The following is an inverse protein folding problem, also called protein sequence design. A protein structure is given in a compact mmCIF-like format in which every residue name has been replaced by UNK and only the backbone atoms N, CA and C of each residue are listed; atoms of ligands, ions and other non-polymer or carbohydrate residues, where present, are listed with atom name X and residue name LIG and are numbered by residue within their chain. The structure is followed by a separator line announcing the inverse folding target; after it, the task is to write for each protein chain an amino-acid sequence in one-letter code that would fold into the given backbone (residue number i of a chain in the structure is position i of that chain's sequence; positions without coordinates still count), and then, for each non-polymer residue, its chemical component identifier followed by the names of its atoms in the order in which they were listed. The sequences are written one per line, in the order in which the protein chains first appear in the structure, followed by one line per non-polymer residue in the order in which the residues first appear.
data_IF_901814554819
#
_entry.id   IF_901814554819
#
_cell.length_a   1.000
_cell.length_b   1.000
_cell.length_c   1.000
_cell.angle_alpha   90.00
_cell.angle_beta   90.00
_cell.angle_gamma   90.00
#
_symmetry.space_group_name_H-M   'P 1'
#
loop_
_entity.id
_entity.type
_entity.pdbx_description
1 polymer ?
#
# COMPACT_ATOMS: atom_id res chain seq x y z
N UNK A 1 15.95 14.82 -14.24
CA UNK A 1 14.19 14.78 -14.80
C UNK A 1 14.02 14.48 -16.11
N UNK A 2 13.95 13.87 -16.67
CA UNK A 2 13.82 13.48 -18.32
C UNK A 2 12.44 13.93 -18.60
N UNK A 3 11.86 14.06 -20.28
CA UNK A 3 10.59 14.59 -20.79
C UNK A 3 9.42 13.38 -20.26
N UNK A 4 10.03 12.93 -20.98
CA UNK A 4 9.03 11.56 -19.83
C UNK A 4 8.47 11.13 -19.14
N UNK A 5 9.22 11.13 -17.63
CA UNK A 5 9.23 11.20 -16.24
C UNK A 5 7.92 12.52 -16.08
N UNK A 6 8.30 13.82 -16.68
CA UNK A 6 7.53 14.89 -16.32
C UNK A 6 6.27 14.67 -17.08
N UNK A 7 6.05 13.86 -18.01
CA UNK A 7 4.66 13.69 -18.76
C UNK A 7 4.02 12.77 -18.09
N UNK A 8 4.60 11.73 -17.12
CA UNK A 8 4.03 10.92 -16.75
C UNK A 8 3.72 10.82 -15.09
N UNK A 9 4.21 12.26 -14.72
CA UNK A 9 4.33 12.94 -13.49
C UNK A 9 2.94 13.91 -13.64
N UNK A 10 2.68 14.71 -14.18
CA UNK A 10 1.40 15.34 -14.72
C UNK A 10 0.55 14.73 -15.51
N UNK A 11 0.69 13.68 -16.01
CA UNK A 11 -0.71 12.74 -16.66
C UNK A 11 -0.79 11.90 -14.87
N UNK A 12 -0.61 11.41 -14.69
CA UNK A 12 -0.53 10.80 -12.99
C UNK A 12 -1.49 11.80 -12.11
N UNK A 13 -1.18 13.30 -11.98
CA UNK A 13 -1.78 14.27 -11.16
C UNK A 13 -3.24 14.31 -11.62
N UNK A 14 -2.86 14.13 -12.85
CA UNK A 14 -4.75 14.71 -13.73
C UNK A 14 -5.38 13.16 -13.90
N UNK A 15 -4.68 12.38 -13.93
CA UNK A 15 -5.73 10.54 -13.58
C UNK A 15 -5.85 10.28 -12.45
N UNK A 16 -5.54 10.44 -11.03
CA UNK A 16 -5.64 10.71 -9.87
C UNK A 16 -6.74 11.88 -9.82
N UNK A 17 -7.30 12.80 -10.26
CA UNK A 17 -7.98 13.83 -10.38
C UNK A 17 -9.33 13.63 -11.08
N UNK A 18 -9.14 13.28 -12.01
CA UNK A 18 -10.26 13.37 -12.89
C UNK A 18 -10.60 11.94 -13.62
N UNK A 19 -9.56 11.15 -13.67
CA UNK A 19 -9.47 9.40 -14.15
C UNK A 19 -9.44 9.49 -15.61
N UNK A 20 -9.36 8.34 -16.51
CA UNK A 20 -8.78 7.90 -17.65
C UNK A 20 -9.94 8.37 -18.28
N UNK A 21 -11.26 8.89 -17.98
CA UNK A 21 -12.20 9.16 -19.18
C UNK A 21 -12.09 10.71 -19.40
N UNK A 22 -11.79 11.49 -17.92
CA UNK A 22 -12.12 12.68 -17.89
C UNK A 22 -10.59 13.55 -18.32
N UNK A 23 -9.82 12.97 -18.54
CA UNK A 23 -8.15 13.42 -18.92
C UNK A 23 -8.32 13.11 -20.23
N UNK A 24 -7.42 14.46 -20.79
CA UNK A 24 -7.47 14.09 -22.58
C UNK A 24 -5.78 14.48 -22.82
N UNK A 25 -5.20 13.42 -23.70
CA UNK A 25 -3.66 14.05 -24.45
C UNK A 25 -3.42 15.63 -24.24
N UNK A 26 -4.43 16.23 -25.07
CA UNK A 26 -4.45 17.92 -24.63
C UNK A 26 -4.56 18.12 -23.39
N UNK A 27 -5.10 18.27 -22.62
CA UNK A 27 -5.04 18.17 -21.30
C UNK A 27 -3.39 18.09 -20.52
N UNK A 28 -2.94 17.00 -20.86
CA UNK A 28 -1.69 16.93 -20.44
C UNK A 28 -0.72 17.44 -21.12
N UNK A 29 -1.22 17.74 -22.47
CA UNK A 29 0.23 18.58 -22.92
C UNK A 29 0.36 19.86 -22.53
N UNK A 30 -0.88 20.26 -22.08
CA UNK A 30 -1.06 22.00 -21.46
C UNK A 30 -0.40 21.70 -20.27
N UNK A 31 -0.58 20.99 -19.22
CA UNK A 31 0.15 20.66 -17.83
C UNK A 31 1.66 20.70 -17.85
N UNK A 32 2.41 19.72 -18.49
CA UNK A 32 3.53 19.62 -18.98
C UNK A 32 4.10 20.84 -19.58
N UNK A 33 3.46 21.85 -20.46
CA UNK A 33 3.84 22.95 -21.27
C UNK A 33 4.33 23.03 -22.59
N UNK A 34 4.02 21.40 -22.95
CA UNK A 34 5.00 21.27 -24.12
C UNK A 34 3.31 21.33 -25.55
N UNK A 35 3.80 21.12 -26.63
CA UNK A 35 2.90 20.78 -27.63
C UNK A 35 2.42 19.53 -28.07
N UNK A 36 1.09 19.68 -28.14
CA UNK A 36 0.37 17.94 -28.34
C UNK A 36 1.09 16.82 -29.25
N UNK A 37 1.80 17.68 -30.53
CA UNK A 37 2.58 16.65 -30.94
C UNK A 37 4.06 15.88 -29.98
N UNK A 38 4.28 16.88 -29.35
CA UNK A 38 5.64 16.33 -28.55
C UNK A 38 4.92 15.04 -27.66
N UNK A 39 3.87 15.08 -27.25
CA UNK A 39 3.20 14.05 -26.84
C UNK A 39 3.60 12.55 -27.46
N UNK A 40 2.70 12.92 -28.57
CA UNK A 40 2.36 11.89 -29.79
C UNK A 40 3.77 11.28 -30.31
N UNK A 41 4.80 11.75 -29.91
CA UNK A 41 6.30 11.24 -30.32
C UNK A 41 6.92 10.20 -29.25
N UNK A 42 6.29 10.25 -27.98
CA UNK A 42 5.86 9.31 -26.83
C UNK A 42 5.49 8.50 -27.04
N UNK A 43 4.19 8.90 -27.09
CA UNK A 43 2.66 7.39 -26.94
C UNK A 43 2.00 7.82 -28.25
N UNK A 44 1.75 6.89 -28.75
CA UNK A 44 0.68 6.71 -29.92
C UNK A 44 -0.76 6.89 -29.42
N UNK A 45 -1.22 6.64 -28.18
CA UNK A 45 -2.62 6.57 -27.67
C UNK A 45 -2.61 7.28 -26.13
N UNK A 46 -3.59 7.63 -25.49
CA UNK A 46 -4.11 7.59 -24.44
C UNK A 46 -3.92 6.48 -23.40
N UNK A 47 -4.17 4.98 -24.35
CA UNK A 47 -4.18 3.77 -23.77
C UNK A 47 -2.33 3.62 -23.14
N UNK A 48 -0.97 3.96 -23.95
CA UNK A 48 -0.27 3.44 -23.59
C UNK A 48 0.32 4.63 -22.74
N UNK A 49 -0.23 6.15 -22.80
CA UNK A 49 0.49 6.88 -21.61
C UNK A 49 -0.11 6.24 -20.11
N UNK A 50 -1.47 5.75 -20.46
CA UNK A 50 -2.19 5.46 -19.21
C UNK A 50 -1.50 4.31 -18.90
N UNK A 51 -0.82 3.53 -19.43
CA UNK A 51 -0.15 2.12 -18.88
C UNK A 51 0.72 2.42 -18.63
N UNK A 52 1.97 3.51 -19.18
CA UNK A 52 2.84 3.94 -19.00
C UNK A 52 2.94 4.84 -17.56
N UNK A 53 1.87 5.60 -16.94
CA UNK A 53 1.71 5.83 -15.86
C UNK A 53 1.61 5.21 -14.90
N UNK A 54 0.65 4.04 -15.30
CA UNK A 54 0.76 2.54 -14.23
C UNK A 54 1.95 2.13 -14.10
N UNK A 55 2.76 2.16 -14.86
CA UNK A 55 4.23 1.37 -14.45
C UNK A 55 4.75 2.44 -13.92
N UNK A 56 4.96 3.50 -14.03
CA UNK A 56 5.96 4.40 -13.51
C UNK A 56 5.27 4.79 -11.89
N UNK A 57 4.04 4.38 -11.67
CA UNK A 57 3.82 4.54 -10.42
C UNK A 57 4.01 3.31 -9.51
N UNK A 58 3.65 2.01 -10.21
CA UNK A 58 4.48 0.65 -9.54
C UNK A 58 5.80 0.20 -9.26
N UNK A 59 6.92 1.29 -10.44
CA UNK A 59 8.07 1.06 -10.21
C UNK A 59 8.82 2.55 -8.86
N UNK A 60 7.79 3.57 -8.57
CA UNK A 60 8.01 4.35 -7.41
C UNK A 60 7.51 3.21 -6.21
N UNK A 61 6.47 2.97 -6.33
CA UNK A 61 5.75 1.99 -5.04
C UNK A 61 7.02 1.33 -4.53
N UNK A 62 7.28 0.38 -6.06
CA UNK A 62 8.25 -0.52 -5.52
C UNK A 62 9.01 -0.55 -4.66
N UNK A 63 10.15 0.93 -4.99
CA UNK A 63 11.45 1.32 -4.67
C UNK A 63 10.86 1.92 -3.82
N UNK A 64 10.02 2.71 -2.70
CA UNK A 64 9.60 2.99 -1.80
C UNK A 64 9.37 1.70 -0.45
N UNK A 65 8.88 0.40 -1.30
CA UNK A 65 8.85 -0.58 -0.68
C UNK A 65 10.51 -1.35 0.14
N UNK A 66 10.92 -1.44 -1.01
CA UNK A 66 12.54 -2.14 -0.87
C UNK A 66 13.51 -1.31 -0.31
N UNK A 67 13.61 -0.04 -0.32
CA UNK A 67 14.06 1.13 0.56
C UNK A 67 13.98 1.26 1.95
N UNK A 68 12.02 0.62 2.23
CA UNK A 68 11.69 0.80 4.12
C UNK A 68 12.17 -0.25 4.55
N UNK A 69 12.22 -1.27 3.48
CA UNK A 69 12.33 -3.12 4.59
C UNK A 69 13.97 -2.89 4.38
N UNK A 70 14.68 -2.45 3.36
CA UNK A 70 15.98 -3.19 3.35
C UNK A 70 16.50 -1.88 5.04
N UNK A 71 16.27 -1.04 5.22
CA UNK A 71 15.93 -0.06 6.25
C UNK A 71 15.94 -0.74 7.54
N UNK A 72 14.60 -1.78 7.67
CA UNK A 72 13.52 -1.91 8.91
C UNK A 72 14.93 -3.58 8.98
N UNK A 73 15.46 -4.32 7.72
CA UNK A 73 16.37 -5.18 8.34
C UNK A 73 17.22 -5.20 8.94
N UNK A 74 17.83 -3.75 8.45
CA UNK A 74 19.26 -3.40 9.32
C UNK A 74 19.05 -3.30 11.27
N UNK A 75 18.08 -3.08 11.29
CA UNK A 75 17.27 -2.86 12.90
C UNK A 75 17.03 -4.10 13.45
N UNK A 76 18.22 -4.51 14.76
CA UNK A 76 18.06 -5.60 15.08
C UNK A 76 16.39 -5.05 16.20
N UNK A 77 16.21 -5.42 16.34
CA UNK A 77 14.51 -4.83 16.62
C UNK A 77 13.38 -6.29 16.56
N UNK A 78 12.50 -6.43 17.75
CA UNK A 78 11.23 -7.46 18.10
C UNK A 78 10.28 -7.45 16.88
N UNK A 79 9.74 -8.73 16.75
CA UNK A 79 9.46 -8.45 15.46
C UNK A 79 7.76 -7.52 15.75
N UNK A 80 7.46 -7.46 16.47
CA UNK A 80 6.29 -6.35 16.88
C UNK A 80 6.84 -5.12 16.69
N UNK A 81 8.01 -4.73 16.98
CA UNK A 81 7.91 -3.39 16.79
C UNK A 81 8.63 -2.98 14.96
N UNK A 82 9.27 -4.32 14.18
CA UNK A 82 8.84 -3.86 12.67
C UNK A 82 7.54 -3.86 12.45
N UNK A 83 7.06 -4.58 12.43
CA UNK A 83 5.29 -4.70 12.24
C UNK A 83 4.63 -3.50 12.47
N UNK A 84 5.13 -2.97 13.93
CA UNK A 84 4.85 -1.75 13.43
C UNK A 84 4.82 -0.59 12.77
N UNK A 85 5.99 -0.62 12.80
CA UNK A 85 7.04 0.59 11.74
C UNK A 85 6.42 0.53 10.38
N UNK A 86 6.14 -1.31 9.69
CA UNK A 86 5.68 -1.25 8.42
C UNK A 86 3.99 -0.29 8.55
N UNK A 87 3.28 -0.78 9.68
CA UNK A 87 2.15 -0.57 9.91
C UNK A 87 1.73 1.38 9.65
N UNK A 88 2.95 1.89 10.38
CA UNK A 88 3.22 3.69 10.61
C UNK A 88 3.33 3.78 8.92
N UNK A 89 3.91 3.28 8.63
CA UNK A 89 4.70 3.83 7.20
C UNK A 89 3.52 3.20 6.00
N UNK A 90 2.86 2.94 5.81
CA UNK A 90 1.67 2.67 5.24
C UNK A 90 0.45 3.55 5.70
N UNK A 91 0.39 3.72 6.59
CA UNK A 91 -0.55 4.71 7.24
C UNK A 91 0.16 6.55 6.54
N UNK A 92 1.74 6.52 6.72
CA UNK A 92 2.15 7.50 6.36
C UNK A 92 1.97 7.89 4.69
N UNK A 93 2.27 6.36 3.93
CA UNK A 93 2.38 6.73 2.51
C UNK A 93 1.10 7.40 1.52
N UNK A 94 0.09 7.27 2.29
CA UNK A 94 -1.38 7.67 2.01
C UNK A 94 -1.48 8.91 1.97
N UNK A 95 -0.34 9.87 2.91
CA UNK A 95 -0.64 11.27 3.11
C UNK A 95 0.70 11.61 2.52
N UNK A 96 1.90 11.19 2.06
CA UNK A 96 3.05 12.16 1.43
C UNK A 96 2.80 11.27 0.15
N UNK A 97 2.04 10.05 -0.62
CA UNK A 97 2.54 10.11 -1.72
C UNK A 97 0.43 10.58 -1.88
N UNK A 98 -0.13 11.05 -1.79
CA UNK A 98 -1.54 11.47 -2.03
C UNK A 98 -1.75 11.26 -3.41
N UNK A 99 -1.15 11.19 -4.47
CA UNK A 99 -1.55 11.25 -5.82
C UNK A 99 -1.63 10.09 -6.05
N UNK A 100 -0.47 8.96 -6.20
CA UNK A 100 0.10 7.87 -5.95
C UNK A 100 -1.14 7.73 -5.44
N UNK A 101 -1.30 7.71 -4.35
CA UNK A 101 -2.29 6.89 -4.19
C UNK A 101 -3.92 7.02 -4.17
N UNK A 102 -3.93 7.95 -4.52
CA UNK A 102 -5.12 8.14 -5.13
C UNK A 102 -5.68 7.82 -6.52
N UNK A 103 -4.72 7.64 -7.04
CA UNK A 103 -4.32 7.19 -8.23
C UNK A 103 -4.50 5.50 -7.63
N UNK A 104 -3.79 4.75 -7.52
CA UNK A 104 -4.06 3.30 -7.17
C UNK A 104 -5.31 2.98 -6.52
N UNK A 105 -5.52 3.91 -5.99
CA UNK A 105 -6.87 3.38 -5.55
C UNK A 105 -8.31 3.65 -6.39
N UNK A 106 -8.06 4.45 -7.18
CA UNK A 106 -9.07 4.96 -8.66
C UNK A 106 -9.27 3.81 -9.33
N UNK A 107 -8.04 3.63 -9.45
CA UNK A 107 -7.53 2.24 -11.03
C UNK A 107 -7.90 0.61 -10.23
N UNK A 108 -7.81 0.42 -9.13
CA UNK A 108 -7.84 -0.63 -8.47
C UNK A 108 -9.95 -0.57 -8.59
N UNK A 109 -10.76 0.31 -7.95
CA UNK A 109 -11.74 -0.15 -8.21
C UNK A 109 -12.51 0.46 -9.18
N UNK A 110 -12.17 1.28 -10.28
CA UNK A 110 -13.01 1.82 -11.44
C UNK A 110 -11.84 1.65 -12.67
N UNK A 111 -11.11 0.50 -13.11
CA UNK A 111 -10.50 0.08 -13.96
C UNK A 111 -11.33 1.19 -15.59
N UNK A 112 -10.38 1.45 -15.91
CA UNK A 112 -10.95 1.80 -17.46
C UNK A 112 -11.74 -0.12 -18.06
N UNK A 113 -12.67 -0.50 -18.27
CA UNK A 113 -13.10 -2.20 -18.35
C UNK A 113 -11.80 -2.51 -20.10
N UNK A 114 -11.43 -1.89 -20.91
CA UNK A 114 -10.54 -2.44 -21.73
C UNK A 114 -9.12 -2.06 -21.30
N UNK A 115 -8.46 -2.14 -20.18
CA UNK A 115 -7.76 -2.25 -20.00
C UNK A 115 -7.21 -2.76 -18.73
N UNK A 116 -8.44 -2.91 -17.94
CA UNK A 116 -8.63 -3.91 -16.53
C UNK A 116 -7.45 -5.12 -16.48
N UNK A 117 -7.36 -5.62 -17.40
CA UNK A 117 -6.32 -6.87 -17.02
C UNK A 117 -5.05 -6.52 -17.19
N UNK A 118 -4.65 -5.81 -18.24
CA UNK A 118 -3.37 -5.09 -18.03
C UNK A 118 -2.84 -4.15 -16.47
N UNK A 119 -4.00 -3.71 -16.29
CA UNK A 119 -3.37 -3.06 -14.72
C UNK A 119 -3.62 -4.53 -13.52
N UNK A 120 -4.63 -5.15 -13.67
CA UNK A 120 -4.53 -6.16 -12.66
C UNK A 120 -3.11 -6.99 -12.75
N UNK A 121 -2.34 -7.16 -14.13
CA UNK A 121 -0.93 -7.95 -14.27
C UNK A 121 0.20 -6.97 -13.83
N UNK A 122 -0.05 -5.40 -14.39
CA UNK A 122 1.12 -5.08 -13.91
C UNK A 122 1.40 -4.33 -12.18
N UNK A 123 -0.35 -4.59 -11.56
CA UNK A 123 0.05 -5.02 -10.00
C UNK A 123 0.07 -5.89 -9.53
N UNK A 124 -0.33 -6.89 -10.04
CA UNK A 124 0.14 -8.11 -9.55
C UNK A 124 1.83 -8.59 -9.55
N UNK A 125 2.30 -8.00 -10.28
CA UNK A 125 3.99 -8.47 -10.58
C UNK A 125 4.58 -7.59 -10.02
N UNK A 126 3.93 -6.08 -9.60
CA UNK A 126 4.67 -5.43 -9.02
C UNK A 126 5.05 -5.15 -6.82
N UNK A 127 3.81 -4.24 -7.40
CA UNK A 127 3.58 -3.46 -5.87
C UNK A 127 2.88 -4.58 -5.11
N UNK A 128 2.14 -5.99 -5.16
CA UNK A 128 1.29 -6.37 -4.73
C UNK A 128 2.24 -7.55 -4.29
N UNK A 129 3.15 -8.10 -4.81
CA UNK A 129 4.28 -9.08 -4.73
C UNK A 129 5.04 -8.66 -3.51
N UNK A 130 5.94 -7.34 -4.09
CA UNK A 130 7.23 -6.90 -3.34
C UNK A 130 6.33 -6.76 -1.97
N UNK A 131 5.24 -5.97 -1.82
CA UNK A 131 5.21 -5.95 -0.62
C UNK A 131 4.75 -7.09 0.40
N UNK A 132 3.76 -8.06 -0.18
CA UNK A 132 3.38 -9.26 0.05
C UNK A 132 4.43 -10.42 0.76
N UNK A 133 5.61 -10.35 -0.07
CA UNK A 133 6.91 -11.47 0.22
C UNK A 133 7.59 -10.34 1.35
N UNK A 134 8.04 -9.41 1.41
CA UNK A 134 8.62 -8.53 2.58
C UNK A 134 7.60 -9.05 3.87
N UNK A 135 6.53 -8.46 3.63
CA UNK A 135 5.62 -8.84 4.67
C UNK A 135 6.03 -10.51 5.39
N UNK A 136 5.79 -10.93 4.54
CA UNK A 136 5.47 -12.78 4.50
C UNK A 136 6.79 -13.08 5.23
N UNK A 137 8.05 -12.89 4.46
CA UNK A 137 9.20 -13.22 5.34
C UNK A 137 8.93 -12.85 7.00
N UNK A 138 8.79 -11.35 7.20
CA UNK A 138 9.19 -10.68 8.49
C UNK A 138 7.71 -11.64 9.07
N UNK A 139 6.98 -12.07 8.97
CA UNK A 139 5.81 -12.97 9.73
C UNK A 139 6.25 -14.22 9.85
N UNK A 140 7.32 -14.96 8.89
CA UNK A 140 7.82 -16.03 9.10
C UNK A 140 9.10 -16.41 9.76
N UNK A 141 9.82 -15.10 10.11
CA UNK A 141 10.66 -15.19 10.76
C UNK A 141 10.34 -14.64 12.44
N UNK A 142 8.98 -13.27 12.63
CA UNK A 142 7.98 -13.68 14.03
C UNK A 142 7.68 -15.12 14.70
N UNK A 143 6.80 -15.96 13.57
CA UNK A 143 6.96 -17.16 13.59
C UNK A 143 8.25 -17.78 14.52
N UNK A 144 9.06 -18.37 13.92
CA UNK A 144 10.49 -19.42 13.55
C UNK A 144 11.10 -18.16 15.31
N UNK A 145 10.88 -17.45 15.35
CA UNK A 145 11.63 -17.15 16.57
C UNK A 145 10.20 -17.06 17.71
N UNK A 146 9.34 -17.55 17.74
CA UNK A 146 8.35 -18.15 19.12
C UNK A 146 7.85 -16.34 19.60
N UNK A 147 7.70 -15.41 18.78
CA UNK A 147 7.08 -14.24 18.85
C UNK A 147 5.52 -14.17 18.83
N UNK A 148 5.31 -15.14 17.63
CA UNK A 148 4.04 -15.32 17.22
C UNK A 148 3.55 -16.27 17.46
N UNK A 149 1.96 -16.35 17.21
CA UNK A 149 1.40 -17.59 17.08
C UNK A 149 1.71 -18.13 15.61
N UNK A 150 1.80 -19.90 15.63
CA UNK A 150 2.16 -20.36 14.95
C UNK A 150 0.74 -20.90 13.57
N UNK A 151 1.02 -19.53 12.80
CA UNK A 151 -0.27 -19.50 12.17
C UNK A 151 0.44 -19.02 10.67
N UNK A 152 -0.11 -19.95 9.65
CA UNK A 152 0.48 -19.43 8.38
C UNK A 152 0.66 -18.41 7.56
N UNK A 153 1.93 -17.74 7.37
CA UNK A 153 2.11 -16.47 6.79
C UNK A 153 1.24 -15.42 6.06
N UNK A 154 1.10 -16.48 4.80
CA UNK A 154 -0.03 -15.68 3.71
C UNK A 154 -1.69 -15.31 5.02
N UNK A 155 -1.84 -16.05 5.68
CA UNK A 155 -3.15 -15.40 6.80
C UNK A 155 -2.84 -14.59 7.48
N UNK A 156 -1.37 -14.45 7.89
CA UNK A 156 -0.82 -13.16 8.78
C UNK A 156 -0.77 -12.11 7.86
N UNK A 157 -0.27 -12.05 6.94
CA UNK A 157 -0.52 -11.11 5.46
C UNK A 157 -1.99 -10.51 5.20
N UNK A 158 -2.62 -11.49 5.19
CA UNK A 158 -4.36 -10.72 4.61
C UNK A 158 -4.78 -10.22 5.90
N UNK A 159 -4.64 -10.76 6.74
CA UNK A 159 -5.20 -10.35 8.07
C UNK A 159 -4.71 -8.90 8.25
N UNK A 160 -3.37 -8.34 7.68
CA UNK A 160 -2.64 -7.25 9.00
C UNK A 160 -3.48 -6.42 6.87
N UNK A 161 -3.05 -6.42 6.13
CA UNK A 161 -3.62 -6.04 5.10
C UNK A 161 -5.21 -5.74 5.03
N UNK A 162 -5.87 -6.23 5.61
CA UNK A 162 -7.62 -6.43 5.87
C UNK A 162 -7.57 -4.99 6.99
N UNK A 163 -6.91 -5.11 7.78
CA UNK A 163 -6.75 -3.69 8.73
C UNK A 163 -6.38 -2.35 8.32
N UNK A 164 -5.11 -2.49 7.36
CA UNK A 164 -4.52 -1.71 6.80
C UNK A 164 -5.69 -0.96 5.77
N UNK A 165 -6.48 -1.82 4.73
CA UNK A 165 -7.19 -1.50 3.70
C UNK A 165 -8.41 -0.36 4.58
N UNK A 166 -8.84 -0.87 5.98
CA UNK A 166 -10.09 -0.75 6.63
C UNK A 166 -9.74 0.78 7.07
N UNK A 167 -8.74 0.35 7.54
CA UNK A 167 -8.23 2.26 8.22
C UNK A 167 -8.10 3.39 7.18
N UNK A 168 -7.27 2.89 6.41
CA UNK A 168 -7.48 3.62 4.85
C UNK A 168 -8.67 4.42 4.17
N UNK A 169 -9.73 2.92 4.52
CA UNK A 169 -11.19 3.20 3.57
C UNK A 169 -12.09 4.22 4.58
N UNK A 170 -11.90 3.99 6.13
CA UNK A 170 -12.38 4.52 6.98
C UNK A 170 -11.79 6.08 6.88
N UNK A 171 -10.17 6.61 6.82
CA UNK A 171 -9.93 7.68 6.98
C UNK A 171 -10.55 8.42 5.45
N UNK A 172 -10.45 7.74 4.11
CA UNK A 172 -11.33 8.76 3.02
C UNK A 172 -12.67 9.05 3.65
N UNK A 173 -13.19 8.17 3.96
CA UNK A 173 -14.72 8.21 4.56
C UNK A 173 -15.22 9.34 5.34
N UNK A 174 -14.34 9.21 6.51
CA UNK A 174 -14.34 10.15 7.64
C UNK A 174 -13.50 11.20 7.76
N UNK A 175 -12.32 11.45 7.25
CA UNK A 175 -11.39 12.16 7.30
C UNK A 175 -10.44 11.07 8.63
N UNK A 176 -9.38 12.43 8.68
CA UNK A 176 -7.93 12.01 9.72
C UNK A 176 -8.41 11.98 11.42
N UNK A 177 -9.08 13.03 11.75
CA UNK A 177 -9.47 13.51 12.94
C UNK A 177 -10.14 12.25 13.39
N UNK A 178 -11.37 11.57 12.73
CA UNK A 178 -12.21 11.06 13.46
C UNK A 178 -11.68 9.38 13.02
N UNK A 179 -10.46 9.40 13.13
CA UNK A 179 -9.65 8.02 12.89
C UNK A 179 -8.53 7.64 13.31
N UNK A 180 -8.27 8.73 14.32
CA UNK A 180 -7.04 8.43 14.78
C UNK A 180 -7.32 7.35 16.14
N UNK A 181 -8.00 7.45 16.77
CA UNK A 181 -7.83 6.46 17.66
C UNK A 181 -8.12 4.71 17.36
N UNK A 182 -9.16 4.86 15.51
CA UNK A 182 -8.75 3.27 14.86
C UNK A 182 -7.62 3.17 14.81
N UNK A 183 -6.75 3.61 14.15
CA UNK A 183 -5.37 3.65 13.99
C UNK A 183 -4.38 2.76 15.70
N UNK A 184 -4.81 3.19 16.53
CA UNK A 184 -4.01 2.68 18.09
C UNK A 184 -4.68 1.65 18.25
N UNK A 185 -6.06 1.41 18.34
CA UNK A 185 -7.01 0.43 18.48
C UNK A 185 -7.01 -1.13 17.67
N UNK A 186 -7.06 -0.45 16.48
CA UNK A 186 -6.81 -0.93 15.41
C UNK A 186 -5.65 -2.29 15.73
N UNK A 187 -3.95 -1.23 15.74
CA UNK A 187 -2.95 -2.27 15.71
C UNK A 187 -3.22 -2.98 16.63
N UNK A 188 -2.96 -2.43 18.16
CA UNK A 188 -3.70 -2.88 19.47
C UNK A 188 -4.36 -4.30 19.32
N UNK A 189 -5.64 -4.52 19.16
CA UNK A 189 -6.08 -5.40 18.72
C UNK A 189 -5.49 -6.69 17.49
N UNK A 190 -5.08 -6.21 16.53
CA UNK A 190 -4.50 -7.36 15.59
C UNK A 190 -3.06 -7.74 16.00
N UNK A 191 -2.08 -7.21 17.15
CA UNK A 191 -1.03 -7.52 17.44
C UNK A 191 -1.95 -8.51 18.75
N UNK A 192 -2.05 -7.97 19.52
CA UNK A 192 -2.90 -8.56 20.25
C UNK A 192 -3.48 -10.28 20.28
N UNK A 193 -4.30 -10.71 18.87
CA UNK A 193 -4.60 -11.30 18.39
C UNK A 193 -3.54 -12.09 17.63
N UNK A 194 -2.60 -11.89 17.24
CA UNK A 194 -1.45 -13.23 16.90
C UNK A 194 -0.04 -13.10 17.71
N UNK A 195 0.19 -12.17 19.03
CA UNK A 195 0.92 -12.82 19.73
C UNK A 195 0.57 -14.17 20.58
N UNK A 196 1.88 -14.55 21.34
CA UNK A 196 1.82 -15.65 22.75
C UNK A 196 0.72 -15.06 22.97
N UNK A 197 -0.01 -15.89 23.81
CA UNK A 197 -0.92 -15.26 25.32
C UNK A 197 0.40 -15.83 25.98
N UNK A 198 0.59 -14.95 27.06
CA UNK A 198 1.43 -15.23 28.39
C UNK A 198 0.54 -15.71 29.63
N UNK A 199 1.24 -17.28 29.56
CA UNK A 199 0.20 -18.52 30.31
C UNK A 199 0.93 -18.16 32.00
N UNK A 200 1.16 -17.26 32.45
CA UNK A 200 1.30 -16.69 33.30
C UNK A 200 0.17 -16.03 34.29
N UNK A 201 -0.77 -16.36 33.83
CA UNK A 201 -2.17 -15.35 35.02
C UNK A 201 -3.67 -16.81 34.96
N UNK A 202 -3.18 -18.25 35.09
CA UNK A 202 -4.39 -18.98 35.33
C UNK A 202 -4.22 -19.75 36.40
N UNK A 203 -3.36 -19.17 37.77
CA UNK A 203 -2.89 -20.69 38.53
C UNK A 203 -3.41 -19.41 39.91
N UNK A 204 -4.85 -19.03 40.48
CA UNK A 204 -5.08 -18.74 41.98
C UNK A 204 -6.97 -18.26 41.67
N UNK A 205 -7.80 -19.77 41.28
CA UNK A 205 -9.15 -19.71 41.87
C UNK A 205 -9.64 -21.03 42.72
N UNK A 206 -9.11 -20.46 43.76
CA UNK A 206 -9.20 -21.92 44.77
C UNK A 206 -10.77 -22.84 44.54
N UNK A 207 -10.60 -23.61 45.34
CA UNK A 207 -11.64 -24.69 45.39
C UNK A 207 -12.33 -23.85 46.38
N UNK A 208 -13.55 -23.26 46.39
CA UNK A 208 -14.81 -23.39 47.76
C UNK A 208 -15.67 -24.15 47.44
N UNK A 209 -15.29 -25.57 47.78
CA UNK A 209 -16.84 -26.34 48.63
C UNK A 209 -17.23 -25.37 49.72
N UNK A 210 -18.57 -25.19 49.33
CA UNK A 210 -19.68 -25.10 50.66
C UNK A 210 -20.88 -25.65 49.64
#
# INVERSE_FOLDING_TARGET
MNSLDRINQEALILFAERGYYGTSLSMIAKEVGIRKSSIYAHFNSKDELFISVIQYVADIYKAEVEQFFSTLKDQDQPVEHQLFQVFRWYMQLWIDMKDVTKFWRRVSVFPPEHLENHIKSISAETVAKSFHKELADLFRQGVENGELLNTPSDKLVALFQILIDGILTARLLKGNEDTAELLEDGWHHFWSGIKPTDKRQTNTGEIINV
#
